data_IF_359806539676
#
_entry.id   IF_359806539676
#
_cell.length_a   1.000
_cell.length_b   1.000
_cell.length_c   1.000
_cell.angle_alpha   90.00
_cell.angle_beta   90.00
_cell.angle_gamma   90.00
#
_symmetry.space_group_name_H-M   'P 1'
#
loop_
_entity.id
_entity.type
_entity.pdbx_description
1 polymer ?
#
# COMPACT_ATOMS: atom_id res chain seq x y z
N UNK A 1 -20.75 28.35 -12.77
CA UNK A 1 -19.56 28.87 -12.30
C UNK A 1 -19.01 28.09 -11.80
N UNK A 2 -17.55 28.39 -12.33
CA UNK A 2 -16.35 26.80 -12.17
C UNK A 2 -15.78 26.79 -10.79
N UNK A 3 -16.29 25.69 -10.18
CA UNK A 3 -15.82 25.67 -8.53
C UNK A 3 -14.14 25.05 -9.36
N UNK A 4 -13.10 26.08 -9.00
CA UNK A 4 -11.85 26.12 -9.34
C UNK A 4 -10.94 25.81 -7.96
N UNK A 5 -11.60 24.51 -7.37
CA UNK A 5 -10.97 24.02 -6.54
C UNK A 5 -9.71 22.93 -6.74
N UNK A 6 -8.54 24.20 -6.01
CA UNK A 6 -7.66 23.81 -5.91
C UNK A 6 -7.43 22.19 -5.78
N UNK A 7 -6.39 21.43 -6.53
CA UNK A 7 -6.08 19.93 -6.22
C UNK A 7 -5.04 20.07 -4.74
N UNK A 8 -5.88 19.49 -3.51
CA UNK A 8 -5.10 19.53 -2.38
C UNK A 8 -3.87 18.95 -2.51
N UNK A 9 -2.96 19.45 -2.16
CA UNK A 9 -2.03 18.99 -2.03
C UNK A 9 -1.11 18.62 -1.05
N UNK A 10 -0.47 17.35 -1.14
CA UNK A 10 0.21 16.68 -0.07
C UNK A 10 1.59 17.56 0.08
N UNK A 11 2.20 18.19 1.39
CA UNK A 11 3.20 18.99 1.24
C UNK A 11 4.54 18.67 0.41
N UNK A 12 4.86 17.37 0.92
CA UNK A 12 6.04 16.71 0.13
C UNK A 12 5.81 15.99 -1.12
N UNK A 13 4.58 15.27 -1.45
CA UNK A 13 4.42 14.54 -2.99
C UNK A 13 3.76 15.06 -3.87
N UNK A 14 3.22 16.15 -3.90
CA UNK A 14 2.30 17.19 -4.48
C UNK A 14 0.84 16.82 -4.25
N UNK A 15 0.02 16.49 -5.51
CA UNK A 15 -1.37 16.15 -6.05
C UNK A 15 -1.60 14.67 -5.51
N UNK A 16 -2.24 14.90 -4.07
CA UNK A 16 -2.71 13.70 -3.45
C UNK A 16 -4.17 12.92 -4.20
N UNK A 17 -3.99 11.81 -4.66
CA UNK A 17 -4.73 10.94 -5.04
C UNK A 17 -5.25 9.65 -4.28
N UNK A 18 -6.05 9.06 -4.64
CA UNK A 18 -6.50 7.30 -4.05
C UNK A 18 -5.85 6.34 -4.51
N UNK A 19 -5.36 5.44 -4.26
CA UNK A 19 -4.24 4.23 -4.80
C UNK A 19 -4.88 3.60 -6.07
N UNK A 20 -3.84 3.51 -6.82
CA UNK A 20 -4.22 3.08 -8.08
C UNK A 20 -4.44 1.29 -8.31
N UNK A 21 -5.44 0.90 -8.99
CA UNK A 21 -5.35 -0.31 -8.63
C UNK A 21 -4.76 -1.66 -9.70
N UNK A 22 -4.01 -0.66 -10.68
CA UNK A 22 -3.40 -1.72 -12.25
C UNK A 22 -2.22 -1.41 -11.56
N UNK A 23 -1.33 -1.31 -10.43
CA UNK A 23 0.58 -1.60 -10.34
C UNK A 23 0.11 -1.52 -8.93
N UNK A 24 0.83 -2.23 -7.86
CA UNK A 24 1.64 -2.22 -7.05
C UNK A 24 2.07 -1.36 -5.99
N UNK A 25 1.50 -0.42 -5.38
CA UNK A 25 1.35 0.76 -4.96
C UNK A 25 3.11 1.11 -4.20
N UNK A 26 3.45 2.26 -4.00
CA UNK A 26 4.68 2.91 -3.81
C UNK A 26 4.72 3.71 -2.67
N UNK A 27 5.54 3.33 -1.24
CA UNK A 27 5.56 4.80 -0.29
C UNK A 27 4.83 5.82 -0.41
N UNK A 28 5.54 6.62 -1.48
CA UNK A 28 5.08 7.74 -2.59
C UNK A 28 2.92 7.97 -2.46
N UNK A 29 2.34 6.23 -3.25
CA UNK A 29 1.05 6.55 -3.56
C UNK A 29 0.41 5.97 -2.38
N UNK A 30 1.13 5.27 -1.39
CA UNK A 30 0.36 4.94 -0.10
C UNK A 30 0.47 6.34 0.55
N UNK A 31 1.08 7.35 0.76
CA UNK A 31 1.31 8.44 1.75
C UNK A 31 -0.08 9.43 1.25
N UNK A 32 0.16 9.20 -0.18
CA UNK A 32 -1.14 10.39 -0.90
C UNK A 32 -2.41 9.69 -1.04
N UNK A 33 -2.59 8.71 -0.97
CA UNK A 33 -3.94 7.80 -0.87
C UNK A 33 -3.90 7.91 1.23
N UNK A 34 -3.24 7.99 2.12
CA UNK A 34 -3.40 8.42 3.73
C UNK A 34 -3.70 9.83 3.14
N UNK A 35 -3.63 10.68 2.84
CA UNK A 35 -3.70 12.37 2.77
C UNK A 35 -5.08 12.49 2.16
N UNK A 36 -5.48 12.28 1.18
CA UNK A 36 -6.56 11.63 0.40
C UNK A 36 -7.69 11.51 1.10
N UNK A 37 -7.50 10.00 1.73
CA UNK A 37 -8.40 9.56 2.61
C UNK A 37 -9.03 10.23 4.47
N UNK A 38 -7.58 10.80 4.83
CA UNK A 38 -8.03 11.52 5.42
C UNK A 38 -8.60 13.44 5.64
N UNK A 39 -8.73 13.45 4.43
CA UNK A 39 -9.02 14.75 3.64
C UNK A 39 -10.82 14.62 3.97
N UNK A 40 -10.88 13.31 2.92
CA UNK A 40 -12.36 12.44 2.74
C UNK A 40 -12.98 12.82 4.07
N UNK A 41 -12.15 12.01 4.83
CA UNK A 41 -13.09 11.21 6.51
C UNK A 41 -13.26 13.03 7.10
N UNK A 42 -12.67 14.21 7.17
CA UNK A 42 -12.32 14.89 7.75
C UNK A 42 -13.74 15.92 7.29
N UNK A 43 -13.58 16.07 5.88
CA UNK A 43 -15.11 16.65 4.70
C UNK A 43 -16.40 15.78 5.65
N UNK A 44 -16.60 14.73 6.37
CA UNK A 44 -17.32 13.76 6.21
C UNK A 44 -17.73 14.39 7.89
N UNK A 45 -17.00 14.40 8.26
CA UNK A 45 -17.26 14.88 9.89
C UNK A 45 -17.91 16.09 10.23
N UNK A 46 -19.05 16.13 10.35
CA UNK A 46 -19.72 17.67 10.78
C UNK A 46 -18.90 18.33 11.74
N UNK A 47 -18.32 17.77 12.63
CA UNK A 47 -17.71 18.14 13.85
C UNK A 47 -16.13 19.07 13.48
N UNK A 48 -15.58 18.98 12.40
CA UNK A 48 -14.38 19.50 11.52
C UNK A 48 -13.20 18.73 12.63
N UNK A 49 -13.63 17.50 12.99
CA UNK A 49 -12.63 16.91 14.11
C UNK A 49 -11.35 16.26 13.23
N UNK A 50 -10.28 16.36 13.56
CA UNK A 50 -8.96 16.03 12.99
C UNK A 50 -9.14 14.67 12.74
N UNK A 51 -9.08 13.42 11.96
CA UNK A 51 -8.93 11.98 11.87
C UNK A 51 -8.11 11.56 12.79
N UNK A 52 -7.83 10.56 13.53
CA UNK A 52 -6.72 9.85 14.13
C UNK A 52 -5.99 9.03 13.04
N UNK A 53 -4.87 9.19 13.21
CA UNK A 53 -3.57 8.04 12.56
C UNK A 53 -4.73 6.62 12.32
N UNK A 54 -5.03 6.16 13.62
CA UNK A 54 -5.46 4.38 13.44
C UNK A 54 -6.95 4.70 12.40
N UNK A 55 -7.42 5.32 12.52
CA UNK A 55 -8.74 5.55 11.63
C UNK A 55 -8.38 5.61 9.91
N UNK A 56 -7.19 6.42 9.37
CA UNK A 56 -6.98 6.51 8.34
C UNK A 56 -6.06 5.36 7.87
N UNK A 57 -5.43 4.91 8.79
CA UNK A 57 -4.51 3.81 8.41
C UNK A 57 -5.27 2.37 8.23
N UNK A 58 -6.60 2.52 9.12
CA UNK A 58 -7.64 0.98 8.48
C UNK A 58 -7.49 1.37 7.26
N UNK A 59 -7.98 2.73 6.90
CA UNK A 59 -8.82 2.10 5.27
C UNK A 59 -7.44 2.25 4.46
N UNK A 60 -6.67 3.04 4.70
CA UNK A 60 -5.55 2.97 3.59
C UNK A 60 -4.56 1.23 3.12
N UNK A 61 -4.82 0.64 4.42
CA UNK A 61 -3.78 -0.99 4.65
C UNK A 61 -5.09 -1.54 4.08
N UNK A 62 -6.44 -1.72 4.44
CA UNK A 62 -7.27 -2.21 3.75
C UNK A 62 -7.06 -2.36 1.86
N UNK A 63 -7.29 -0.99 1.33
CA UNK A 63 -7.14 -0.64 0.05
C UNK A 63 -5.64 -1.14 -0.35
N UNK A 64 -4.83 -1.03 0.04
CA UNK A 64 -3.43 -1.23 -0.42
C UNK A 64 -3.34 -2.84 -0.29
N UNK A 65 -3.75 -4.01 0.64
CA UNK A 65 -3.74 -5.05 0.82
C UNK A 65 -4.57 -5.08 -0.43
N UNK A 66 -6.05 -4.99 -1.03
CA UNK A 66 -7.20 -5.01 -1.95
C UNK A 66 -6.20 -4.83 -3.32
N UNK A 67 -5.05 -4.05 -3.11
CA UNK A 67 -4.15 -4.19 -4.88
C UNK A 67 -3.12 -5.54 -4.84
N UNK A 68 -2.32 -5.94 -3.52
CA UNK A 68 -1.73 -7.03 -3.56
C UNK A 68 -2.28 -7.94 -3.70
N UNK A 69 -3.64 -8.19 -3.19
CA UNK A 69 -4.72 -9.56 -3.57
C UNK A 69 -5.12 -9.79 -4.86
N UNK A 70 -5.50 -8.43 -5.17
CA UNK A 70 -6.27 -8.61 -6.70
C UNK A 70 -4.77 -9.04 -7.49
N UNK A 71 -3.49 -8.56 -7.56
CA UNK A 71 -2.13 -9.21 -8.17
C UNK A 71 -1.85 -10.72 -8.03
N UNK A 72 -2.95 -11.53 -6.66
CA UNK A 72 -2.43 -12.78 -6.29
C UNK A 72 -1.15 -13.08 -5.53
N UNK A 73 -0.72 -11.81 -5.03
CA UNK A 73 0.70 -12.04 -4.29
C UNK A 73 0.53 -12.34 -2.86
N UNK A 74 1.22 -13.60 -2.24
CA UNK A 74 0.83 -13.18 -0.81
C UNK A 74 1.47 -12.16 0.04
N UNK A 75 0.85 -11.82 0.77
CA UNK A 75 1.12 -10.50 2.01
C UNK A 75 1.35 -11.02 3.33
N UNK A 76 2.04 -10.13 3.72
CA UNK A 76 2.40 -10.30 5.90
C UNK A 76 0.87 -9.99 6.69
N UNK A 77 0.73 -9.80 7.52
CA UNK A 77 -0.19 -9.72 8.52
C UNK A 77 -0.62 -8.24 7.98
N UNK A 78 -2.15 -8.39 8.13
CA UNK A 78 -2.37 -6.84 8.58
C UNK A 78 -1.79 -5.64 9.49
N UNK A 79 -1.70 -6.10 10.63
CA UNK A 79 -0.98 -5.25 11.65
C UNK A 79 0.76 -5.48 11.46
N UNK A 80 1.37 -6.12 10.55
CA UNK A 80 2.18 -5.75 10.11
C UNK A 80 2.49 -4.43 8.95
N UNK A 81 1.60 -4.43 8.12
CA UNK A 81 0.87 -3.55 7.22
C UNK A 81 0.74 -2.11 7.43
N UNK A 82 0.12 -2.04 8.59
CA UNK A 82 -0.32 -0.56 9.36
C UNK A 82 1.04 -0.09 10.40
N UNK A 83 1.99 -1.44 10.74
CA UNK A 83 3.21 -0.91 11.37
C UNK A 83 4.34 -0.30 10.41
N UNK A 84 4.10 -1.02 9.10
CA UNK A 84 4.85 -0.31 7.92
C UNK A 84 4.09 1.58 7.66
N UNK A 85 3.15 1.10 7.90
CA UNK A 85 2.29 2.45 7.51
C UNK A 85 2.89 3.27 8.46
N UNK A 86 2.76 3.04 9.87
CA UNK A 86 2.79 3.87 10.87
C UNK A 86 4.62 4.50 10.75
N UNK A 87 5.30 3.50 10.27
CA UNK A 87 6.68 4.02 10.49
C UNK A 87 7.09 4.57 9.46
N UNK A 88 6.79 4.74 8.27
CA UNK A 88 6.89 5.53 6.84
C UNK A 88 5.91 6.98 7.45
N UNK A 89 4.80 6.96 7.50
CA UNK A 89 4.10 8.18 8.23
C UNK A 89 4.98 8.76 9.29
N UNK A 90 5.44 8.15 10.14
CA UNK A 90 6.75 9.18 11.25
C UNK A 90 7.51 9.72 10.34
N UNK A 91 8.15 9.17 9.32
CA UNK A 91 9.34 9.75 9.07
C UNK A 91 8.51 10.73 7.56
N UNK A 92 7.75 10.66 7.26
CA UNK A 92 7.26 11.79 6.50
C UNK A 92 7.19 13.08 7.65
N UNK A 93 6.34 12.67 8.97
CA UNK A 93 5.83 13.88 9.60
C UNK A 93 7.52 14.62 10.14
N UNK A 94 8.65 13.53 9.88
CA UNK A 94 10.07 14.52 10.13
C UNK A 94 10.15 14.98 9.63
N UNK A 95 10.35 14.41 8.42
CA UNK A 95 10.36 15.65 7.28
C UNK A 95 9.84 16.87 6.33
N UNK A 96 8.23 16.75 7.09
CA UNK A 96 7.42 18.19 7.01
C UNK A 96 7.68 18.74 7.96
N UNK A 97 8.46 18.61 9.61
CA UNK A 97 8.88 19.83 10.26
C UNK A 97 10.22 20.16 9.88
N UNK A 98 11.14 19.64 8.90
CA UNK A 98 12.66 19.78 8.72
C UNK A 98 12.32 20.66 7.23
N UNK A 99 11.71 20.83 6.90
CA UNK A 99 11.41 20.79 5.21
C UNK A 99 11.96 22.06 4.46
N UNK A 100 11.81 23.23 5.63
CA UNK A 100 12.32 24.64 5.69
C UNK A 100 13.82 24.68 5.59
N UNK A 101 14.38 23.76 6.26
CA UNK A 101 15.71 23.46 7.10
C UNK A 101 16.60 22.47 5.99
N UNK A 102 15.97 21.71 5.49
CA UNK A 102 16.48 20.71 4.75
C UNK A 102 17.25 20.76 3.64
N UNK A 103 18.60 20.29 3.53
CA UNK A 103 19.38 20.85 2.22
C UNK A 103 18.62 19.72 0.84
N UNK A 104 18.89 20.62 -0.14
CA UNK A 104 17.86 19.94 -0.98
C UNK A 104 18.26 18.70 -1.69
N UNK A 105 19.52 18.29 -1.40
CA UNK A 105 20.07 17.01 -1.92
C UNK A 105 19.09 16.08 -0.88
N UNK A 106 19.08 15.96 0.46
CA UNK A 106 18.12 15.11 1.13
C UNK A 106 16.63 15.08 0.88
N UNK A 107 16.29 15.99 0.36
CA UNK A 107 15.10 16.18 0.32
C UNK A 107 14.94 15.38 -1.26
N UNK A 108 15.53 15.63 -2.11
CA UNK A 108 15.66 14.44 -3.36
C UNK A 108 15.58 12.99 -2.91
N UNK A 109 16.71 12.92 -2.15
CA UNK A 109 17.19 11.63 -1.37
C UNK A 109 15.78 10.88 -1.17
N UNK A 110 15.20 11.66 -0.24
CA UNK A 110 13.50 11.25 0.46
C UNK A 110 12.30 11.03 -0.94
N UNK A 111 12.86 11.80 -1.93
CA UNK A 111 11.73 11.61 -2.88
C UNK A 111 11.10 10.34 -3.73
N UNK A 112 13.06 10.12 -4.25
CA UNK A 112 13.68 9.02 -5.08
C UNK A 112 13.40 7.69 -3.62
N UNK A 113 13.90 7.87 -2.91
CA UNK A 113 13.12 6.64 -1.29
C UNK A 113 11.73 6.43 -1.51
N UNK A 114 10.92 7.58 -1.77
CA UNK A 114 9.10 7.23 -1.75
C UNK A 114 8.75 6.24 -3.14
N UNK A 115 9.68 6.96 -4.10
CA UNK A 115 8.99 5.86 -5.21
C UNK A 115 9.69 4.40 -5.24
N UNK A 116 10.01 3.68 -4.32
CA UNK A 116 10.50 2.45 -3.99
C UNK A 116 9.08 1.72 -3.76
N UNK A 117 8.93 0.70 -4.33
CA UNK A 117 7.45 -0.31 -3.65
C UNK A 117 7.61 -0.52 -2.30
N UNK A 118 6.24 0.03 -2.13
CA UNK A 118 5.71 -0.26 -0.62
C UNK A 118 5.26 -1.82 -0.33
N UNK A 119 6.86 -3.06 -0.30
CA UNK A 119 6.65 -3.93 0.12
C UNK A 119 6.25 -4.77 0.72
N UNK A 120 4.80 -5.18 1.23
CA UNK A 120 4.20 -6.22 1.57
C UNK A 120 3.93 -7.41 1.52
N UNK A 121 4.56 -8.18 0.05
CA UNK A 121 4.93 -9.51 -0.12
C UNK A 121 5.36 -10.47 1.04
N UNK A 122 4.99 -11.05 1.72
CA UNK A 122 5.52 -12.18 2.45
C UNK A 122 6.51 -12.79 2.28
N UNK A 123 6.54 -13.19 1.33
CA UNK A 123 7.84 -13.92 0.40
C UNK A 123 9.00 -12.66 0.08
N UNK A 124 10.36 -12.76 0.33
CA UNK A 124 11.21 -12.07 0.65
C UNK A 124 12.51 -12.58 -0.32
N UNK A 125 12.46 -13.57 -0.54
CA UNK A 125 13.14 -14.16 -1.89
C UNK A 125 13.82 -13.34 -2.60
N UNK A 126 15.20 -13.13 -2.69
CA UNK A 126 15.69 -12.42 -3.73
C UNK A 126 16.01 -13.34 -5.23
N UNK A 127 15.80 -14.84 -5.55
CA UNK A 127 15.37 -15.47 -6.46
C UNK A 127 14.11 -16.62 -6.14
N UNK A 128 13.48 -15.64 -6.87
CA UNK A 128 11.58 -16.56 -6.34
C UNK A 128 11.48 -17.53 -6.85
N UNK A 129 12.43 -18.53 -8.10
CA UNK A 129 12.50 -19.75 -8.80
C UNK A 129 12.94 -20.66 -8.04
N UNK A 130 13.98 -19.97 -7.08
CA UNK A 130 14.50 -21.06 -5.47
C UNK A 130 13.74 -20.84 -4.42
N UNK A 131 12.85 -20.43 -4.64
CA UNK A 131 11.93 -19.97 -3.19
C UNK A 131 11.48 -21.33 -2.29
N UNK A 132 12.14 -21.30 -0.61
CA UNK A 132 11.11 -22.03 -0.36
C UNK A 132 10.61 -22.41 0.69
N UNK A 133 9.55 -20.88 0.56
CA UNK A 133 9.14 -20.73 1.40
C UNK A 133 7.52 -21.15 1.52
N UNK A 134 6.90 -21.26 3.07
CA UNK A 134 5.77 -22.23 3.24
C UNK A 134 4.76 -21.97 1.93
N UNK A 135 3.63 -22.86 1.53
CA UNK A 135 3.22 -22.55 0.23
C UNK A 135 1.88 -21.40 0.55
N UNK A 136 1.93 -20.69 1.25
CA UNK A 136 1.01 -20.05 1.78
C UNK A 136 1.60 -18.24 1.33
N UNK A 137 2.48 -18.92 1.94
CA UNK A 137 3.61 -17.59 1.84
C UNK A 137 4.35 -17.40 0.78
N UNK A 138 4.59 -18.19 -0.13
CA UNK A 138 5.83 -18.13 -1.60
C UNK A 138 4.50 -17.87 -2.94
N UNK A 139 5.00 -16.94 -3.55
CA UNK A 139 4.54 -16.40 -4.91
C UNK A 139 4.10 -16.98 -5.52
N UNK A 140 2.81 -17.36 -6.32
CA UNK A 140 2.62 -18.29 -7.31
C UNK A 140 3.70 -17.95 -8.89
N UNK A 141 4.24 -18.81 -9.24
CA UNK A 141 5.34 -18.46 -10.53
C UNK A 141 4.89 -18.02 -11.11
N UNK A 142 3.29 -17.84 -11.68
CA UNK A 142 2.73 -16.94 -12.53
C UNK A 142 3.02 -15.27 -12.57
N UNK A 143 3.17 -15.13 -11.05
CA UNK A 143 3.80 -13.93 -10.66
C UNK A 143 5.00 -13.12 -10.64
N UNK A 144 5.50 -14.58 -10.70
CA UNK A 144 7.22 -13.63 -10.09
C UNK A 144 7.95 -12.82 -10.89
N UNK A 145 7.75 -12.92 -12.59
CA UNK A 145 7.88 -11.95 -13.70
C UNK A 145 7.14 -10.07 -12.86
N UNK A 146 6.44 -10.14 -12.98
CA UNK A 146 5.30 -9.10 -12.28
C UNK A 146 6.02 -8.65 -10.99
N UNK A 147 5.82 -9.12 -10.01
CA UNK A 147 6.91 -9.02 -8.90
C UNK A 147 8.22 -8.47 -8.87
N UNK A 148 9.01 -8.81 -10.03
CA UNK A 148 10.30 -8.76 -10.05
C UNK A 148 10.39 -7.20 -10.85
N UNK A 149 9.49 -7.44 -12.09
CA UNK A 149 9.49 -5.86 -12.40
C UNK A 149 8.81 -4.78 -11.51
N UNK A 150 8.27 -5.60 -10.89
CA UNK A 150 7.28 -4.02 -9.67
C UNK A 150 8.54 -4.24 -8.40
N UNK A 151 9.24 -4.96 -8.48
CA UNK A 151 10.32 -4.20 -7.03
C UNK A 151 11.36 -3.76 -7.94
N UNK A 152 11.53 -3.81 -9.10
CA UNK A 152 12.64 -3.03 -10.05
C UNK A 152 11.62 -1.98 -11.08
N UNK A 153 12.34 -1.56 -12.24
CA UNK A 153 11.39 -0.80 -13.20
C UNK A 153 10.29 -0.27 -13.02
N UNK A 154 9.07 -1.02 -12.55
CA UNK A 154 7.83 -1.31 -12.59
C UNK A 154 7.05 -0.81 -13.83
N UNK A 155 7.19 -1.20 -14.60
CA UNK A 155 6.64 -1.38 -16.22
C UNK A 155 5.38 -2.10 -16.47
N UNK A 156 5.21 -3.40 -15.88
CA UNK A 156 4.19 -4.29 -15.97
C UNK A 156 2.78 -3.80 -15.19
N UNK A 157 1.71 -4.01 -15.50
CA UNK A 157 0.36 -3.43 -15.24
C UNK A 157 -0.46 -4.67 -14.62
N UNK A 158 -0.90 -4.61 -13.53
CA UNK A 158 -2.17 -5.86 -13.06
C UNK A 158 -3.24 -5.57 -14.39
N UNK A 159 -3.45 -6.74 -14.75
CA UNK A 159 -4.39 -7.28 -16.18
C UNK A 159 -6.06 -7.39 -15.36
N UNK A 160 -6.85 -7.18 -16.63
CA UNK A 160 -8.57 -7.60 -15.92
C UNK A 160 -8.48 -9.35 -14.97
N UNK A 161 -9.91 -9.31 -13.86
CA UNK A 161 -9.17 -10.30 -13.33
C UNK A 161 -9.88 -11.48 -14.56
N UNK A 162 -9.20 -12.64 -13.89
CA UNK A 162 -9.25 -14.09 -14.70
C UNK A 162 -11.01 -14.39 -13.49
N UNK A 163 -11.82 -14.62 -14.20
CA UNK A 163 -12.55 -15.18 -13.19
C UNK A 163 -12.80 -16.50 -12.71
N UNK A 164 -11.60 -17.50 -13.19
CA UNK A 164 -11.56 -18.45 -12.55
C UNK A 164 -10.45 -18.51 -11.75
N UNK A 165 -9.34 -17.61 -12.00
CA UNK A 165 -8.58 -17.71 -10.37
C UNK A 165 -9.52 -16.88 -9.14
N UNK A 166 -10.55 -15.88 -9.75
CA UNK A 166 -11.21 -15.61 -8.41
C UNK A 166 -11.63 -16.67 -7.69
N UNK A 167 -12.21 -17.73 -7.52
CA UNK A 167 -12.87 -18.89 -7.39
C UNK A 167 -11.58 -19.23 -6.28
N UNK A 168 -10.38 -19.61 -6.70
CA UNK A 168 -9.30 -20.37 -6.19
C UNK A 168 -8.89 -19.02 -4.68
N UNK A 169 -8.59 -18.48 -5.03
CA UNK A 169 -8.45 -16.91 -3.95
C UNK A 169 -9.40 -16.86 -2.64
N UNK A 170 -10.68 -16.80 -3.59
CA UNK A 170 -11.69 -16.94 -2.42
C UNK A 170 -12.00 -18.33 -1.39
N UNK A 171 -11.47 -19.50 -2.26
CA UNK A 171 -11.35 -20.84 -1.63
C UNK A 171 -9.92 -20.56 -0.56
N UNK A 172 -8.75 -19.67 -0.75
CA UNK A 172 -7.96 -20.00 -0.22
C UNK A 172 -7.67 -18.67 1.29
N UNK A 173 -8.40 -17.42 1.31
CA UNK A 173 -8.98 -16.49 2.00
C UNK A 173 -10.18 -17.29 3.05
N UNK A 174 -11.01 -17.68 2.75
CA UNK A 174 -11.70 -18.61 3.47
C UNK A 174 -11.16 -19.52 4.34
N UNK A 175 -9.88 -20.53 4.06
CA UNK A 175 -9.29 -21.19 4.75
C UNK A 175 -8.35 -20.67 5.65
N UNK A 176 -7.73 -19.42 5.36
CA UNK A 176 -7.20 -18.36 6.71
C UNK A 176 -8.06 -18.26 7.69
N UNK A 177 -9.58 -17.10 7.04
CA UNK A 177 -10.49 -17.31 8.44
C UNK A 177 -11.02 -17.92 9.21
N UNK A 178 -11.13 -19.28 8.89
CA UNK A 178 -11.51 -20.59 9.54
C UNK A 178 -10.64 -20.92 10.38
N UNK A 179 -9.30 -20.72 10.13
CA UNK A 179 -8.16 -21.69 10.78
C UNK A 179 -8.41 -20.42 12.39
N UNK A 180 -8.20 -19.26 12.06
CA UNK A 180 -8.39 -18.23 13.63
C UNK A 180 -9.73 -18.47 14.60
N UNK A 181 -10.86 -19.23 13.71
CA UNK A 181 -11.98 -19.44 14.45
C UNK A 181 -11.51 -20.89 15.66
N UNK A 182 -10.60 -21.73 14.79
CA UNK A 182 -10.68 -22.84 15.93
C UNK A 182 -9.79 -22.69 16.69
N UNK A 183 -8.80 -21.88 16.28
CA UNK A 183 -7.68 -21.61 17.63
C UNK A 183 -8.18 -21.59 18.95
N UNK A 184 -9.25 -20.49 19.09
CA UNK A 184 -10.09 -19.79 20.03
C UNK A 184 -11.01 -20.38 21.31
N UNK A 185 -11.33 -21.95 20.95
CA UNK A 185 -12.02 -22.96 21.38
C UNK A 185 -11.37 -23.92 22.64
#
# INVERSE_FOLDING_TARGET
MSNNRQPHKCPIFGTIEDIKENVLPTYQDVMKCYEWNRLQVKIKNVSNKEPTFSEIAEIVTRKVEGVWQKASIPIVSHTRVIQLLKAYHSKCKNIIKSLKRLATEKKTEFLQQSEILFDICSCKCKIISQCHCPREAKVPKEEHDFLIDQRGERKMRIGGIDRNRTKVYKKFVRKQGSKNLSEER
#
